data_IF_575767387017
#
_entry.id   IF_575767387017
#
_cell.length_a   1.000
_cell.length_b   1.000
_cell.length_c   1.000
_cell.angle_alpha   90.00
_cell.angle_beta   90.00
_cell.angle_gamma   90.00
#
_symmetry.space_group_name_H-M   'P 1'
#
loop_
_entity.id
_entity.type
_entity.pdbx_description
1 polymer ?
#
# COMPACT_ATOMS: atom_id res chain seq x y z
N UNK A 1 26.18 -25.48 45.36
CA UNK A 1 26.62 -24.43 44.29
C UNK A 1 24.73 -24.50 43.45
N UNK A 2 24.44 -23.54 43.16
CA UNK A 2 23.44 -22.87 42.89
C UNK A 2 23.70 -23.20 41.20
N UNK A 3 22.61 -23.79 40.22
CA UNK A 3 22.34 -24.06 38.82
C UNK A 3 21.35 -22.82 38.06
N UNK A 4 22.01 -21.59 37.43
CA UNK A 4 21.73 -20.78 36.79
C UNK A 4 21.12 -21.65 35.57
N UNK A 5 19.45 -21.79 35.34
CA UNK A 5 18.87 -21.76 34.19
C UNK A 5 19.25 -20.77 33.26
N UNK A 6 19.76 -20.77 31.87
CA UNK A 6 19.28 -20.04 31.13
C UNK A 6 18.23 -20.40 30.35
N UNK A 7 17.67 -18.99 30.46
CA UNK A 7 16.38 -19.05 29.11
C UNK A 7 16.71 -19.07 27.81
N UNK A 8 16.82 -20.26 26.94
CA UNK A 8 17.28 -19.68 25.99
C UNK A 8 15.82 -18.90 25.24
N UNK A 9 15.36 -18.37 24.72
CA UNK A 9 14.00 -17.95 24.05
C UNK A 9 14.16 -17.74 22.86
N UNK A 10 13.46 -19.21 22.30
CA UNK A 10 13.26 -19.11 21.14
C UNK A 10 12.24 -18.07 20.08
N UNK A 11 13.30 -17.35 19.51
CA UNK A 11 12.33 -16.07 18.32
C UNK A 11 12.09 -17.44 17.21
N UNK A 12 11.09 -17.85 17.38
CA UNK A 12 10.05 -18.38 16.17
C UNK A 12 9.99 -16.58 15.19
N UNK A 13 10.86 -16.60 14.50
CA UNK A 13 10.89 -16.11 12.79
C UNK A 13 9.54 -16.46 12.61
N UNK A 14 8.42 -16.19 12.49
CA UNK A 14 7.35 -16.37 11.68
C UNK A 14 7.97 -15.97 9.87
N UNK A 15 7.59 -16.82 8.71
CA UNK A 15 7.99 -16.39 7.99
C UNK A 15 6.74 -15.11 7.22
N UNK A 16 7.25 -14.43 6.60
CA UNK A 16 6.09 -12.99 6.27
C UNK A 16 5.84 -13.77 5.20
N UNK A 17 4.63 -14.08 5.76
CA UNK A 17 3.17 -14.39 5.06
C UNK A 17 2.99 -13.26 4.38
N UNK A 18 2.84 -11.74 4.35
CA UNK A 18 2.47 -10.76 3.60
C UNK A 18 3.50 -10.64 1.98
N UNK A 19 2.68 -10.77 0.83
CA UNK A 19 3.55 -10.34 -0.02
C UNK A 19 2.88 -8.96 -0.46
N UNK A 20 3.69 -8.35 -1.30
CA UNK A 20 3.60 -6.92 -1.99
C UNK A 20 4.25 -7.37 -3.40
N UNK A 21 3.30 -7.41 -4.02
CA UNK A 21 3.44 -7.08 -5.86
C UNK A 21 2.88 -5.85 -6.68
N UNK A 22 3.43 -6.21 -7.49
CA UNK A 22 2.93 -4.84 -8.80
C UNK A 22 2.52 -3.27 -8.22
N UNK A 23 4.03 -2.84 -7.27
CA UNK A 23 3.83 -1.82 -6.72
C UNK A 23 4.34 -0.60 -7.99
N UNK A 24 3.12 0.35 -7.72
CA UNK A 24 4.00 1.55 -8.74
C UNK A 24 3.05 2.68 -8.81
N UNK A 25 3.66 4.00 -9.15
CA UNK A 25 2.95 5.11 -8.49
C UNK A 25 2.49 6.00 -9.85
N UNK A 26 1.87 6.66 -9.58
CA UNK A 26 1.18 7.27 -11.00
C UNK A 26 2.24 8.56 -11.42
N UNK A 27 3.03 8.91 -12.24
CA UNK A 27 3.70 10.36 -12.07
C UNK A 27 3.18 11.74 -12.00
N UNK A 28 4.01 12.44 -11.25
CA UNK A 28 3.97 14.03 -11.11
C UNK A 28 4.69 14.69 -10.48
N UNK A 29 4.44 15.89 -10.63
CA UNK A 29 5.58 17.03 -10.49
C UNK A 29 5.07 17.46 -8.54
N UNK A 30 6.26 17.78 -7.76
CA UNK A 30 6.80 18.35 -7.09
C UNK A 30 5.18 19.54 -6.91
N UNK A 31 4.81 19.73 -5.55
CA UNK A 31 3.88 19.91 -4.80
C UNK A 31 2.51 19.15 -5.27
N UNK A 32 2.58 18.58 -6.43
CA UNK A 32 1.20 17.78 -6.81
C UNK A 32 0.69 16.84 -5.44
N UNK A 33 -0.54 16.31 -5.75
CA UNK A 33 -1.18 14.80 -5.18
C UNK A 33 -0.87 13.56 -6.09
N UNK A 34 -0.47 12.72 -6.08
CA UNK A 34 -0.63 11.42 -6.58
C UNK A 34 -1.17 10.11 -5.84
N UNK A 35 -0.95 8.83 -6.30
CA UNK A 35 -1.43 7.85 -6.29
C UNK A 35 -0.41 6.61 -6.27
N UNK A 36 -0.41 6.20 -5.16
CA UNK A 36 0.52 4.67 -5.34
C UNK A 36 -0.65 3.55 -5.22
N UNK A 37 0.07 2.38 -5.75
CA UNK A 37 -0.69 1.40 -6.68
C UNK A 37 -0.16 -0.01 -6.25
N UNK A 38 -0.85 -1.23 -5.22
CA UNK A 38 0.40 -2.08 -5.25
C UNK A 38 -0.67 -3.70 -4.61
N UNK A 39 -0.12 -4.76 -4.71
CA UNK A 39 -1.54 -5.84 -4.38
C UNK A 39 -1.00 -6.13 -3.07
N UNK A 40 -1.37 -6.56 -2.10
CA UNK A 40 -1.23 -7.56 -0.96
C UNK A 40 -1.56 -8.41 -0.44
N UNK A 41 -1.07 -9.85 -1.00
CA UNK A 41 -1.18 -10.92 -0.56
C UNK A 41 -1.29 -11.64 0.14
N UNK A 42 -1.65 -12.28 1.36
CA UNK A 42 -1.61 -12.63 2.40
C UNK A 42 -2.30 -14.46 2.18
N UNK A 43 -0.35 -14.81 2.57
CA UNK A 43 -0.44 -16.46 1.99
C UNK A 43 -0.62 -16.90 3.66
N UNK A 44 -0.79 -16.15 4.79
CA UNK A 44 -1.02 -16.71 6.25
C UNK A 44 -2.39 -17.21 6.84
N UNK A 45 -2.24 -17.31 7.73
CA UNK A 45 -3.79 -18.29 7.98
C UNK A 45 -4.75 -17.33 9.15
N UNK A 46 -3.99 -16.18 9.38
CA UNK A 46 -4.58 -15.03 10.08
C UNK A 46 -4.59 -13.84 9.02
N UNK A 47 -6.09 -13.15 9.66
CA UNK A 47 -5.83 -11.96 8.88
C UNK A 47 -5.02 -10.73 9.05
N UNK A 48 -4.70 -9.91 8.97
CA UNK A 48 -3.73 -8.57 8.82
C UNK A 48 -4.17 -7.87 8.16
N UNK A 49 -3.74 -6.46 9.28
CA UNK A 49 -4.65 -5.08 9.03
C UNK A 49 -3.28 -3.98 8.44
N UNK A 50 -3.37 -3.40 7.34
CA UNK A 50 -2.24 -2.64 6.69
C UNK A 50 -3.13 -0.86 7.69
N UNK A 51 -2.09 -0.74 8.67
CA UNK A 51 -2.36 0.65 9.73
C UNK A 51 -1.96 1.55 8.91
N UNK A 52 -0.96 2.29 8.24
CA UNK A 52 0.06 3.13 8.07
C UNK A 52 0.60 2.59 6.65
N UNK A 53 1.12 3.70 6.01
CA UNK A 53 2.01 3.92 4.68
C UNK A 53 2.81 4.99 4.91
N UNK A 54 4.13 4.96 4.74
CA UNK A 54 4.69 6.15 4.65
C UNK A 54 5.70 6.13 3.52
N UNK A 55 6.13 6.97 2.72
CA UNK A 55 6.41 7.75 1.45
C UNK A 55 7.25 8.83 1.67
N UNK A 56 8.95 8.94 1.48
CA UNK A 56 9.27 9.69 1.59
C UNK A 56 9.49 10.74 0.14
N UNK A 57 8.64 10.37 -0.76
CA UNK A 57 8.32 11.34 -1.71
C UNK A 57 7.13 12.78 -1.24
N UNK A 58 6.47 12.20 -0.05
CA UNK A 58 5.21 12.72 0.35
C UNK A 58 5.65 13.83 1.48
N UNK A 59 4.51 14.86 1.77
CA UNK A 59 4.44 15.10 3.33
C UNK A 59 3.39 14.93 3.54
N UNK A 60 2.47 14.16 3.10
CA UNK A 60 1.18 13.95 3.50
C UNK A 60 1.07 11.85 2.70
N UNK A 61 0.48 11.59 3.16
CA UNK A 61 -0.06 10.14 3.13
C UNK A 61 -0.86 9.74 3.42
N UNK A 62 -1.73 9.02 3.12
CA UNK A 62 -3.23 8.63 3.46
C UNK A 62 -3.93 7.56 2.85
N UNK A 63 -4.59 6.98 3.42
CA UNK A 63 -5.17 5.47 2.74
C UNK A 63 -6.70 5.69 2.69
N UNK A 64 -6.88 5.85 0.79
CA UNK A 64 -8.21 6.30 0.68
C UNK A 64 -9.14 5.13 -0.29
N UNK A 65 -10.48 4.87 -0.08
CA UNK A 65 -11.14 4.25 -0.39
C UNK A 65 -12.40 4.77 -1.43
N UNK A 66 -12.72 4.87 -2.89
CA UNK A 66 -13.44 4.92 -3.85
C UNK A 66 -15.24 4.15 -3.84
N UNK A 67 -15.77 5.03 -3.03
CA UNK A 67 -17.32 4.67 -2.97
C UNK A 67 -18.01 5.47 -3.91
N UNK A 68 -19.34 4.68 -3.96
CA UNK A 68 -20.65 5.33 -4.66
C UNK A 68 -21.50 5.32 -3.28
N UNK A 69 -22.19 6.60 -3.49
CA UNK A 69 -23.34 6.59 -2.78
C UNK A 69 -24.86 7.51 -3.58
N UNK A 70 -25.52 6.56 -4.16
CA UNK A 70 -26.25 6.86 -5.44
C UNK A 70 -25.60 7.41 -6.68
N UNK A 71 -25.68 8.71 -7.44
CA UNK A 71 -25.32 9.05 -8.18
C UNK A 71 -23.96 9.53 -8.66
N UNK A 72 -23.62 9.42 -6.89
CA UNK A 72 -22.48 10.49 -6.56
C UNK A 72 -21.03 9.15 -6.24
N UNK A 73 -19.90 9.47 -6.88
CA UNK A 73 -18.77 8.66 -6.81
C UNK A 73 -17.90 9.74 -5.67
N UNK A 74 -17.05 9.39 -4.87
CA UNK A 74 -16.47 10.21 -3.92
C UNK A 74 -14.90 9.06 -3.07
N UNK A 75 -13.98 9.83 -3.01
CA UNK A 75 -13.15 9.30 -2.49
C UNK A 75 -12.61 9.84 -0.71
N UNK A 76 -12.91 8.82 0.47
CA UNK A 76 -12.59 8.92 1.15
C UNK A 76 -11.49 8.31 2.45
N UNK A 77 -11.15 9.13 3.02
CA UNK A 77 -9.64 8.14 3.81
C UNK A 77 -10.37 7.42 4.93
N UNK A 78 -9.19 6.51 4.88
CA UNK A 78 -9.63 5.33 5.71
C UNK A 78 -8.46 5.36 6.36
N UNK A 79 -8.86 4.37 8.17
CA UNK A 79 -7.72 4.69 8.96
C UNK A 79 -7.01 3.22 8.71
N UNK A 80 -7.61 2.25 8.10
CA UNK A 80 -6.49 0.98 8.39
C UNK A 80 -7.61 0.10 6.82
N UNK A 81 -6.67 -0.65 6.40
CA UNK A 81 -7.77 -2.02 5.80
C UNK A 81 -7.17 -3.56 6.16
N UNK A 82 -8.34 -4.44 6.26
CA UNK A 82 -7.97 -5.49 6.88
C UNK A 82 -7.61 -6.22 5.42
N UNK A 83 -6.78 -7.36 5.74
CA UNK A 83 -6.16 -8.61 4.58
C UNK A 83 -6.88 -9.48 5.20
N UNK A 84 -7.67 -10.61 4.50
CA UNK A 84 -8.39 -11.39 5.43
C UNK A 84 -7.06 -12.57 5.10
N UNK A 85 -7.28 -13.55 5.64
CA UNK A 85 -6.66 -14.98 5.68
C UNK A 85 -6.86 -15.53 4.59
N UNK A 86 -5.82 -16.17 3.79
CA UNK A 86 -5.30 -16.60 2.38
C UNK A 86 -6.26 -15.47 1.26
N UNK A 87 -6.24 -14.55 1.43
CA UNK A 87 -6.67 -13.28 0.30
C UNK A 87 -5.71 -12.88 -0.12
N UNK A 88 -5.75 -11.79 -1.45
CA UNK A 88 -5.43 -10.49 -1.68
C UNK A 88 -6.50 -9.38 -2.11
N UNK A 89 -5.72 -8.64 -1.49
CA UNK A 89 -6.29 -7.33 -1.54
C UNK A 89 -5.66 -6.06 -2.14
N UNK A 90 -6.20 -5.21 -3.49
CA UNK A 90 -5.79 -4.58 -4.33
C UNK A 90 -5.89 -3.22 -4.02
N UNK A 91 -4.70 -2.58 -3.92
CA UNK A 91 -4.54 -1.15 -4.61
C UNK A 91 -5.06 -0.58 -5.99
N UNK A 92 -6.02 -0.36 -6.46
CA UNK A 92 -6.19 0.09 -7.63
C UNK A 92 -6.93 1.01 -8.43
N UNK A 93 -6.88 1.90 -9.03
CA UNK A 93 -7.56 2.93 -9.61
C UNK A 93 -8.81 2.53 -9.84
N UNK A 94 -9.98 3.56 -8.79
CA UNK A 94 -11.47 3.59 -8.68
C UNK A 94 -11.87 2.92 -7.57
N UNK A 95 -10.69 1.89 -6.87
CA UNK A 95 -11.07 1.24 -5.57
C UNK A 95 -10.17 1.92 -5.09
N UNK A 96 -9.57 0.73 -3.68
CA UNK A 96 -8.54 1.58 -2.58
C UNK A 96 -7.32 2.12 -3.22
N UNK A 97 -6.94 3.38 -2.61
CA UNK A 97 -5.19 3.62 -3.21
C UNK A 97 -5.18 4.95 -1.78
N UNK A 98 -3.43 4.79 -2.40
CA UNK A 98 -2.62 5.48 -1.59
C UNK A 98 -2.22 6.90 -1.82
N UNK A 99 -2.85 7.78 -1.38
CA UNK A 99 -2.87 9.10 -1.65
C UNK A 99 -1.24 9.82 -0.93
N UNK A 100 -0.53 10.20 -2.72
CA UNK A 100 0.31 10.71 -1.90
C UNK A 100 0.64 12.27 -1.95
N UNK A 101 0.42 13.25 -1.17
CA UNK A 101 -0.21 14.61 -0.78
C UNK A 101 0.83 15.40 -1.11
N UNK A 102 0.73 16.69 -1.29
CA UNK A 102 2.16 17.44 -1.75
C UNK A 102 3.27 16.86 -1.50
N UNK A 103 3.78 16.54 -3.17
CA UNK A 103 4.86 15.80 -3.62
C UNK A 103 6.42 16.80 -3.13
N UNK A 104 7.11 16.38 -2.90
CA UNK A 104 8.38 16.84 -2.18
C UNK A 104 9.56 16.98 -3.31
N UNK A 105 9.27 16.31 -4.47
CA UNK A 105 9.90 16.39 -6.02
C UNK A 105 9.20 15.69 -6.79
N UNK A 106 9.49 16.17 -7.65
CA UNK A 106 9.03 15.53 -8.94
C UNK A 106 9.23 13.75 -8.87
N UNK A 107 7.77 13.10 -9.68
CA UNK A 107 8.46 11.67 -9.73
C UNK A 107 7.90 11.37 -11.76
N UNK A 108 9.21 11.05 -11.94
CA UNK A 108 9.17 10.97 -13.65
C UNK A 108 9.35 9.41 -13.91
N UNK A 109 8.18 8.83 -14.85
CA UNK A 109 8.37 7.58 -15.35
C UNK A 109 9.95 6.88 -15.43
N UNK A 110 9.65 5.67 -14.67
CA UNK A 110 11.10 4.82 -14.47
C UNK A 110 11.61 5.05 -12.95
N UNK A 111 11.35 6.15 -12.20
CA UNK A 111 11.73 6.48 -11.12
C UNK A 111 11.58 5.67 -10.38
N UNK A 112 12.60 4.81 -9.30
CA UNK A 112 11.95 4.00 -7.75
C UNK A 112 11.74 5.04 -7.03
N UNK A 113 10.68 4.62 -5.78
CA UNK A 113 10.13 5.54 -4.91
C UNK A 113 10.22 4.40 -4.42
N UNK A 114 11.06 4.68 -2.44
CA UNK A 114 10.84 3.74 -1.28
C UNK A 114 9.32 3.83 -0.64
N UNK A 115 9.40 2.72 -0.29
CA UNK A 115 7.78 3.07 0.32
C UNK A 115 7.88 1.83 1.96
N UNK A 116 6.61 2.31 2.83
CA UNK A 116 6.87 1.62 3.79
C UNK A 116 5.46 1.05 4.25
N UNK A 117 4.88 0.16 4.22
CA UNK A 117 3.82 -0.47 4.40
C UNK A 117 3.84 -1.14 6.26
N UNK A 118 2.95 -0.41 7.05
CA UNK A 118 2.63 -0.81 8.58
C UNK A 118 1.65 -1.94 8.70
N UNK A 119 2.02 -2.73 9.06
CA UNK A 119 0.89 -4.32 9.34
C UNK A 119 0.84 -4.12 11.11
N UNK A 120 -0.55 -4.92 11.43
CA UNK A 120 -0.16 -4.96 13.08
C UNK A 120 0.48 -6.33 13.19
N UNK A 121 0.28 -7.24 12.44
CA UNK A 121 0.95 -8.56 12.46
C UNK A 121 2.28 -8.52 12.01
N UNK A 122 2.58 -8.32 11.28
CA UNK A 122 3.62 -8.94 10.10
C UNK A 122 5.02 -7.61 10.37
N UNK A 123 4.32 -6.71 10.90
CA UNK A 123 5.10 -5.37 10.91
C UNK A 123 5.41 -4.14 9.88
N UNK A 124 6.81 -4.13 10.04
CA UNK A 124 7.02 -3.26 8.53
C UNK A 124 7.83 -4.08 7.42
N UNK A 125 7.18 -4.28 6.68
CA UNK A 125 7.60 -4.26 4.82
C UNK A 125 7.80 -2.93 4.09
N UNK A 126 9.03 -2.86 3.72
CA UNK A 126 9.89 -1.68 2.70
C UNK A 126 9.71 -2.46 1.22
N UNK A 127 9.05 -1.57 0.24
CA UNK A 127 9.41 -2.11 -0.92
C UNK A 127 9.67 -0.59 -1.81
N UNK A 128 9.72 -0.69 -2.83
CA UNK A 128 10.07 -0.32 -4.01
C UNK A 128 8.77 -0.11 -5.26
N UNK A 129 8.35 1.35 -5.30
CA UNK A 129 7.44 1.19 -6.02
C UNK A 129 7.91 2.07 -7.68
N UNK A 130 7.22 1.12 -8.61
CA UNK A 130 8.19 2.01 -9.84
C UNK A 130 6.95 3.21 -10.44
N UNK A 131 7.84 4.38 -10.81
CA UNK A 131 6.50 5.37 -10.94
C UNK A 131 6.58 5.12 -12.56
N UNK A 132 5.49 5.57 -12.79
CA UNK A 132 4.52 4.93 -14.33
C UNK A 132 3.85 6.04 -14.75
N UNK A 133 3.69 6.43 -16.09
CA UNK A 133 2.90 6.67 -16.48
C UNK A 133 1.53 6.26 -16.89
N UNK A 134 0.11 7.05 -15.82
CA UNK A 134 -1.06 6.42 -15.84
C UNK A 134 -1.34 6.82 -17.74
N UNK A 135 -1.63 5.85 -18.28
CA UNK A 135 -1.80 5.47 -19.55
C UNK A 135 -3.32 5.34 -18.99
N UNK A 136 -4.55 6.01 -19.03
CA UNK A 136 -5.78 5.53 -19.16
C UNK A 136 -6.55 4.33 -20.54
N UNK A 137 -6.08 3.54 -20.02
CA UNK A 137 -6.29 2.42 -20.77
C UNK A 137 -7.73 2.38 -21.11
N UNK A 138 -8.15 2.59 -22.26
CA UNK A 138 -9.42 2.75 -23.20
C UNK A 138 -10.27 2.41 -21.96
N UNK A 139 -11.17 3.66 -21.69
CA UNK A 139 -12.70 3.23 -21.61
C UNK A 139 -13.03 3.06 -22.89
N UNK A 140 -13.75 1.57 -23.36
CA UNK A 140 -14.25 1.48 -24.75
C UNK A 140 -15.31 2.67 -24.53
N UNK A 141 -15.25 3.37 -25.07
CA UNK A 141 -16.31 4.41 -25.84
C UNK A 141 -17.12 3.25 -26.19
N UNK A 142 -18.39 2.84 -26.03
CA UNK A 142 -19.05 2.09 -26.43
C UNK A 142 -20.48 3.50 -26.87
N UNK A 143 -20.32 3.95 -27.46
CA UNK A 143 -21.02 5.00 -28.48
C UNK A 143 -22.12 4.25 -29.12
N UNK A 144 -23.36 4.20 -28.83
CA UNK A 144 -24.76 3.68 -29.29
C UNK A 144 -24.97 5.01 -30.17
#
# INVERSE_FOLDING_TARGET
MKFLLAVISLFFIQPDTIEIENAWIRNASTGMTTALFFDIINNGGKADTLSKVECSAAEIVQIHETFEDGDMMGMREVEAVIIEAHSTFSFKPMHHHVMLIKLKKDLKEGDKVDVVLQFNKAGKIKLQAEVKKMTMGKMKKNMH
#
